data_IF_715362057260
#
_entry.id   IF_715362057260
#
_cell.length_a   1.000
_cell.length_b   1.000
_cell.length_c   1.000
_cell.angle_alpha   90.00
_cell.angle_beta   90.00
_cell.angle_gamma   90.00
#
_symmetry.space_group_name_H-M   'P 1'
#
loop_
_entity.id
_entity.type
_entity.pdbx_description
1 polymer ?
#
# COMPACT_ATOMS: atom_id res chain seq x y z
N UNK A 1 -34.29 16.49 -34.71
CA UNK A 1 -33.54 15.19 -35.24
C UNK A 1 -32.35 15.68 -34.74
N UNK A 2 -31.32 15.12 -34.37
CA UNK A 2 -30.17 15.07 -34.09
C UNK A 2 -29.88 13.84 -33.50
N UNK A 3 -29.05 12.59 -34.19
CA UNK A 3 -29.02 11.58 -34.42
C UNK A 3 -27.60 11.38 -33.59
N UNK A 4 -26.79 12.42 -33.28
CA UNK A 4 -25.12 12.35 -33.00
C UNK A 4 -24.98 13.41 -31.13
N UNK A 5 -26.34 13.50 -30.92
CA UNK A 5 -26.58 14.35 -29.30
C UNK A 5 -26.97 13.40 -28.80
N UNK A 6 -26.90 12.09 -28.60
CA UNK A 6 -27.86 11.38 -27.69
C UNK A 6 -27.25 9.88 -27.09
N UNK A 7 -26.30 9.12 -27.64
CA UNK A 7 -25.41 8.15 -27.09
C UNK A 7 -24.54 9.03 -26.34
N UNK A 8 -24.10 8.22 -25.12
CA UNK A 8 -23.16 8.25 -23.99
C UNK A 8 -21.93 7.76 -24.72
N UNK A 9 -20.99 9.08 -23.75
CA UNK A 9 -19.46 9.28 -24.64
C UNK A 9 -18.80 7.50 -24.48
N UNK A 10 -18.32 7.54 -25.17
CA UNK A 10 -17.58 6.21 -24.94
C UNK A 10 -16.69 6.06 -23.81
N UNK A 11 -16.48 6.76 -23.23
CA UNK A 11 -15.84 7.55 -21.64
C UNK A 11 -16.39 6.40 -20.24
N UNK A 12 -17.71 7.37 -20.71
CA UNK A 12 -18.93 7.13 -20.19
C UNK A 12 -19.58 5.30 -20.22
N UNK A 13 -19.28 4.80 -21.44
CA UNK A 13 -19.61 3.16 -21.39
C UNK A 13 -18.50 2.25 -20.61
N UNK A 14 -17.30 2.75 -20.48
CA UNK A 14 -16.09 2.75 -20.35
C UNK A 14 -15.96 1.93 -18.36
N UNK A 15 -16.60 3.28 -18.17
CA UNK A 15 -16.38 3.63 -16.49
C UNK A 15 -17.55 2.91 -16.11
N UNK A 16 -18.83 2.63 -17.02
CA UNK A 16 -19.75 1.66 -16.43
C UNK A 16 -19.23 0.04 -16.36
N UNK A 17 -18.66 -0.07 -17.65
CA UNK A 17 -18.20 -1.04 -17.45
C UNK A 17 -17.08 -2.32 -16.81
N UNK A 18 -16.26 -1.19 -16.19
CA UNK A 18 -15.55 -1.04 -15.05
C UNK A 18 -16.03 -0.92 -13.52
N UNK A 19 -17.64 -0.62 -13.49
CA UNK A 19 -17.74 0.13 -12.35
C UNK A 19 -17.62 1.00 -11.80
N UNK A 20 -16.56 2.12 -12.21
CA UNK A 20 -16.14 3.22 -11.97
C UNK A 20 -17.04 4.62 -12.04
N UNK A 21 -18.68 3.78 -12.49
CA UNK A 21 -19.59 5.28 -12.45
C UNK A 21 -20.17 5.04 -11.13
N UNK A 22 -20.49 6.69 -10.57
CA UNK A 22 -21.68 6.61 -9.50
C UNK A 22 -23.15 5.57 -10.00
N UNK A 23 -23.65 5.40 -8.84
CA UNK A 23 -25.19 5.13 -9.13
C UNK A 23 -26.06 5.83 -10.27
N UNK A 24 -26.43 7.00 -9.63
CA UNK A 24 -27.31 7.81 -10.30
C UNK A 24 -26.95 7.39 -11.98
N UNK A 25 -25.54 7.34 -12.24
CA UNK A 25 -25.00 7.50 -13.74
C UNK A 25 -25.25 6.03 -13.98
N UNK A 26 -25.23 5.12 -13.44
CA UNK A 26 -25.25 3.69 -14.11
C UNK A 26 -26.89 3.76 -14.21
N UNK A 27 -27.56 4.10 -13.20
CA UNK A 27 -29.34 3.73 -13.61
C UNK A 27 -29.51 4.61 -15.03
N UNK A 28 -28.81 5.67 -15.44
CA UNK A 28 -28.92 6.72 -16.36
C UNK A 28 -28.17 5.42 -18.00
N UNK A 29 -26.98 5.59 -17.78
CA UNK A 29 -26.62 4.28 -18.88
C UNK A 29 -27.54 3.21 -19.39
N UNK A 30 -27.97 2.57 -18.02
CA UNK A 30 -28.45 1.24 -18.30
C UNK A 30 -29.91 1.34 -18.55
N UNK A 31 -30.58 2.54 -18.26
CA UNK A 31 -31.59 2.96 -19.59
C UNK A 31 -31.48 3.39 -20.77
N UNK A 32 -30.23 4.13 -21.00
CA UNK A 32 -29.67 4.41 -22.35
C UNK A 32 -29.82 3.38 -23.60
N UNK A 33 -28.72 2.01 -22.58
CA UNK A 33 -28.78 0.71 -23.39
C UNK A 33 -29.69 -0.23 -23.56
N UNK A 34 -30.94 0.22 -22.73
CA UNK A 34 -32.10 -0.16 -23.01
C UNK A 34 -33.22 0.01 -24.25
N UNK A 35 -32.29 1.71 -24.80
CA UNK A 35 -33.26 2.41 -25.58
C UNK A 35 -32.41 2.58 -27.08
N UNK A 36 -31.33 2.19 -26.85
CA UNK A 36 -30.13 2.58 -28.10
C UNK A 36 -29.60 0.64 -28.00
N UNK A 37 -29.80 0.69 -29.66
CA UNK A 37 -28.94 -0.92 -30.12
C UNK A 37 -27.46 -0.83 -30.36
N UNK A 38 -27.27 0.47 -30.82
CA UNK A 38 -25.90 1.01 -30.96
C UNK A 38 -24.86 0.99 -29.59
N UNK A 39 -25.02 1.96 -28.83
CA UNK A 39 -24.67 1.84 -27.57
C UNK A 39 -25.10 0.01 -26.63
N UNK A 40 -25.43 -0.47 -26.40
CA UNK A 40 -25.79 -1.84 -26.59
C UNK A 40 -24.85 -2.43 -27.07
N UNK A 41 -24.54 -2.67 -28.02
CA UNK A 41 -24.05 -3.58 -29.36
C UNK A 41 -22.19 -3.07 -29.23
N UNK A 42 -21.70 -2.01 -28.80
CA UNK A 42 -20.51 -1.79 -27.82
C UNK A 42 -19.97 -1.68 -27.26
N UNK A 43 -21.35 -1.67 -25.76
CA UNK A 43 -20.82 -2.73 -25.10
C UNK A 43 -20.58 -4.12 -24.34
N UNK A 44 -21.87 -5.13 -25.78
CA UNK A 44 -21.91 -6.22 -25.40
C UNK A 44 -20.64 -6.79 -26.27
N UNK A 45 -20.36 -5.72 -27.18
CA UNK A 45 -18.55 -6.24 -27.72
C UNK A 45 -17.38 -6.06 -26.82
N UNK A 46 -17.20 -5.38 -26.11
CA UNK A 46 -16.32 -5.17 -25.10
C UNK A 46 -16.81 -6.09 -23.84
N UNK A 47 -18.25 -6.51 -23.86
CA UNK A 47 -17.86 -7.68 -22.20
C UNK A 47 -17.65 -8.99 -22.91
N UNK A 48 -17.52 -9.04 -24.69
CA UNK A 48 -17.56 -10.28 -25.15
C UNK A 48 -15.56 -10.49 -25.27
N UNK A 49 -15.26 -9.53 -25.52
CA UNK A 49 -13.38 -9.52 -25.40
C UNK A 49 -13.17 -9.64 -24.15
N UNK A 50 -13.73 -9.40 -23.23
CA UNK A 50 -13.35 -9.56 -21.70
C UNK A 50 -13.61 -10.83 -21.58
N UNK A 51 -14.61 -11.40 -21.56
CA UNK A 51 -14.90 -13.32 -21.74
C UNK A 51 -13.52 -14.07 -22.19
N UNK A 52 -13.08 -13.15 -23.68
CA UNK A 52 -12.10 -13.89 -24.36
C UNK A 52 -10.87 -13.64 -23.32
N UNK A 53 -10.70 -12.69 -23.11
CA UNK A 53 -9.14 -12.70 -22.58
C UNK A 53 -9.40 -13.13 -21.21
N UNK A 54 -10.22 -13.27 -20.41
CA UNK A 54 -10.34 -14.04 -19.14
C UNK A 54 -10.34 -15.33 -19.32
N UNK A 55 -10.95 -15.81 -20.20
CA UNK A 55 -10.36 -17.66 -20.67
C UNK A 55 -9.27 -17.91 -21.41
N UNK A 56 -8.51 -16.80 -21.94
CA UNK A 56 -7.29 -16.78 -22.48
C UNK A 56 -6.05 -17.21 -21.44
N UNK A 57 -5.42 -18.73 -21.76
CA UNK A 57 -4.51 -19.29 -21.00
C UNK A 57 -3.20 -19.14 -21.57
N UNK A 58 -1.86 -18.45 -21.05
CA UNK A 58 -0.26 -18.07 -21.68
C UNK A 58 -0.24 -19.48 -21.55
N UNK A 59 -0.13 -19.70 -23.22
CA UNK A 59 0.94 -20.78 -23.85
C UNK A 59 1.98 -21.42 -22.92
N UNK A 60 2.29 -22.56 -22.55
CA UNK A 60 3.08 -23.27 -21.64
C UNK A 60 4.90 -22.53 -23.00
N UNK A 61 5.68 -21.86 -22.01
CA UNK A 61 6.62 -21.05 -22.37
C UNK A 61 7.98 -22.22 -21.78
N UNK A 62 9.04 -22.89 -22.19
CA UNK A 62 10.10 -23.51 -21.87
C UNK A 62 10.63 -21.96 -21.10
N UNK A 63 10.38 -21.66 -19.92
CA UNK A 63 11.35 -20.45 -19.41
C UNK A 63 12.79 -20.96 -19.20
N UNK A 64 13.23 -21.87 -19.13
CA UNK A 64 14.43 -22.52 -18.72
C UNK A 64 14.56 -22.16 -17.28
N UNK A 65 14.00 -21.67 -16.46
CA UNK A 65 13.77 -21.37 -14.93
C UNK A 65 12.18 -21.69 -14.51
N UNK A 66 12.14 -22.04 -13.65
CA UNK A 66 11.05 -22.44 -12.59
C UNK A 66 10.55 -21.00 -11.28
N UNK A 67 9.02 -20.31 -12.27
CA UNK A 67 8.61 -19.24 -11.49
C UNK A 67 8.05 -20.09 -10.56
N UNK A 68 8.56 -19.22 -8.96
CA UNK A 68 8.29 -20.08 -7.60
C UNK A 68 7.24 -18.81 -7.36
N UNK A 69 6.13 -19.23 -7.70
CA UNK A 69 5.25 -18.11 -6.94
C UNK A 69 5.33 -18.37 -5.16
N UNK A 70 5.90 -17.43 -4.70
CA UNK A 70 5.84 -17.25 -3.06
C UNK A 70 4.70 -16.27 -2.47
N UNK A 71 3.64 -16.80 -2.84
CA UNK A 71 2.72 -16.27 -2.05
C UNK A 71 2.56 -16.74 -0.74
N UNK A 72 2.95 -16.11 0.05
CA UNK A 72 3.02 -16.33 1.57
C UNK A 72 1.98 -16.94 1.96
N UNK A 73 2.12 -18.37 2.44
CA UNK A 73 0.96 -18.67 3.17
C UNK A 73 0.94 -17.91 4.25
N UNK A 74 -0.14 -16.76 4.49
CA UNK A 74 -0.63 -16.41 5.81
C UNK A 74 -1.63 -17.29 6.54
N UNK A 75 -0.23 -18.09 7.01
CA UNK A 75 -0.57 -18.76 8.05
C UNK A 75 -1.18 -18.01 9.49
N UNK A 76 -2.48 -18.21 9.48
CA UNK A 76 -3.44 -17.37 10.28
C UNK A 76 -2.99 -17.78 11.43
N UNK A 77 -2.15 -16.74 12.71
CA UNK A 77 -1.08 -16.52 13.48
C UNK A 77 -1.77 -17.67 14.89
N UNK A 78 -1.21 -18.27 15.72
CA UNK A 78 -1.70 -19.74 16.29
C UNK A 78 -2.61 -18.75 17.05
N UNK A 79 -2.11 -17.69 17.72
CA UNK A 79 -3.43 -16.71 18.76
C UNK A 79 -4.45 -16.28 18.23
N UNK A 80 -4.55 -16.63 16.92
CA UNK A 80 -5.73 -16.04 16.21
C UNK A 80 -6.86 -18.06 16.28
N UNK A 81 -6.08 -18.96 16.86
CA UNK A 81 -6.59 -19.85 16.70
C UNK A 81 -6.66 -20.74 18.27
N UNK A 82 -6.74 -19.74 19.19
CA UNK A 82 -5.96 -19.61 20.99
C UNK A 82 -7.43 -18.88 21.14
N UNK A 83 -7.17 -17.60 21.11
CA UNK A 83 -8.07 -16.17 21.39
C UNK A 83 -9.52 -16.36 21.47
N UNK A 84 -10.30 -17.09 20.71
CA UNK A 84 -11.57 -17.25 20.36
C UNK A 84 -12.36 -17.37 22.02
N UNK A 85 -11.89 -17.05 22.96
CA UNK A 85 -12.62 -16.74 24.28
C UNK A 85 -12.95 -15.62 24.62
N UNK A 86 -14.09 -14.67 24.43
CA UNK A 86 -14.22 -13.50 23.99
C UNK A 86 -14.13 -12.63 25.65
N UNK A 87 -13.54 -13.43 26.56
CA UNK A 87 -13.58 -12.92 27.77
C UNK A 87 -12.78 -12.00 28.26
N UNK A 88 -11.42 -11.18 27.83
CA UNK A 88 -10.37 -10.49 27.64
C UNK A 88 -11.24 -8.78 26.64
N UNK A 89 -12.13 -9.25 25.89
CA UNK A 89 -12.51 -7.63 25.00
C UNK A 89 -13.80 -7.24 25.88
N UNK A 90 -13.97 -8.45 26.57
CA UNK A 90 -15.41 -7.44 28.25
C UNK A 90 -14.53 -7.19 29.09
N UNK A 91 -13.54 -7.46 29.86
CA UNK A 91 -12.91 -6.50 30.45
C UNK A 91 -12.36 -5.36 29.64
N UNK A 92 -11.56 -5.34 28.59
CA UNK A 92 -11.20 -4.00 27.87
C UNK A 92 -12.71 -2.73 27.80
N UNK A 93 -13.75 -3.56 27.10
CA UNK A 93 -15.12 -2.62 27.09
C UNK A 93 -15.68 -2.17 28.67
N UNK A 94 -15.39 -2.68 29.79
CA UNK A 94 -15.70 -2.70 30.89
C UNK A 94 -14.73 -1.53 31.62
N UNK A 95 -13.64 -1.82 31.14
CA UNK A 95 -12.48 -1.12 31.82
C UNK A 95 -12.68 0.81 31.16
N UNK A 96 -13.14 0.33 29.96
CA UNK A 96 -13.17 1.98 28.95
C UNK A 96 -14.30 2.54 29.59
N UNK A 97 -15.27 1.93 29.84
CA UNK A 97 -16.64 2.48 30.45
C UNK A 97 -16.49 2.71 31.81
N UNK A 98 -16.03 1.90 32.73
CA UNK A 98 -15.69 2.40 34.20
C UNK A 98 -14.69 4.03 33.94
N UNK A 99 -13.75 3.80 33.15
CA UNK A 99 -13.03 5.33 33.35
C UNK A 99 -14.01 6.19 32.19
N UNK A 100 -14.93 6.21 31.80
CA UNK A 100 -15.90 7.12 31.39
C UNK A 100 -17.16 7.40 31.97
N UNK A 101 -17.51 6.77 32.83
CA UNK A 101 -18.23 7.08 33.96
C UNK A 101 -18.01 7.40 34.96
N UNK A 102 -16.50 7.29 35.44
CA UNK A 102 -15.30 7.94 36.38
C UNK A 102 -15.26 9.41 36.38
N UNK A 103 -15.53 9.66 35.25
CA UNK A 103 -15.40 11.16 34.71
C UNK A 103 -13.92 11.29 34.19
N UNK A 104 -12.86 9.92 34.14
CA UNK A 104 -11.63 10.42 33.26
C UNK A 104 -11.00 10.55 32.11
N UNK A 105 -12.66 10.14 31.71
CA UNK A 105 -12.65 10.34 30.06
C UNK A 105 -13.53 10.51 29.53
N UNK A 106 -13.66 11.86 28.93
CA UNK A 106 -14.56 12.72 28.36
C UNK A 106 -14.48 12.60 27.22
N UNK A 107 -15.04 12.09 26.50
CA UNK A 107 -15.23 12.31 24.66
C UNK A 107 -16.80 12.93 24.39
N UNK A 108 -16.16 14.31 23.01
CA UNK A 108 -17.06 15.16 23.02
C UNK A 108 -16.96 15.09 21.34
N UNK A 109 -17.82 15.24 20.82
CA UNK A 109 -17.58 15.08 19.38
C UNK A 109 -17.94 16.39 19.19
N UNK A 110 -17.50 17.17 18.54
CA UNK A 110 -17.46 18.60 18.14
C UNK A 110 -16.99 18.88 16.48
N UNK A 111 -18.23 18.90 15.76
CA UNK A 111 -17.99 18.89 13.97
C UNK A 111 -17.17 17.30 13.37
N UNK A 112 -16.16 17.60 12.82
CA UNK A 112 -15.65 16.91 12.08
C UNK A 112 -14.39 15.94 12.98
N UNK A 113 -14.31 16.32 14.63
CA UNK A 113 -13.13 16.14 14.87
C UNK A 113 -13.57 15.35 16.22
N UNK A 114 -12.93 14.30 16.80
CA UNK A 114 -12.96 13.28 18.57
C UNK A 114 -12.03 14.15 18.59
N UNK A 115 -12.47 14.97 19.84
CA UNK A 115 -11.71 15.49 20.63
C UNK A 115 -11.55 14.17 21.94
N UNK A 116 -10.42 14.10 22.68
CA UNK A 116 -10.55 12.85 23.56
C UNK A 116 -9.73 13.31 24.55
N UNK A 117 -10.22 13.55 25.67
CA UNK A 117 -9.45 14.52 26.95
C UNK A 117 -9.75 13.32 27.98
N UNK A 118 -8.00 12.85 28.51
CA UNK A 118 -8.00 11.80 29.79
C UNK A 118 -7.84 12.65 30.52
N UNK A 119 -8.55 12.83 31.71
CA UNK A 119 -8.53 13.51 32.97
C UNK A 119 -9.71 13.67 33.95
N UNK A 120 -9.25 13.90 35.23
CA UNK A 120 -10.72 14.32 36.04
C UNK A 120 -11.61 15.16 35.99
N UNK A 121 -12.50 14.96 35.35
CA UNK A 121 -13.31 16.29 35.35
C UNK A 121 -13.80 16.78 37.09
N UNK A 122 -12.96 17.83 37.52
CA UNK A 122 -12.83 18.18 38.94
C UNK A 122 -14.45 19.28 38.59
N UNK A 123 -15.46 18.85 39.14
CA UNK A 123 -16.96 19.14 38.84
C UNK A 123 -16.89 20.73 39.24
N UNK A 124 -17.28 21.38 38.12
CA UNK A 124 -18.88 22.38 37.94
C UNK A 124 -18.13 23.57 39.18
N UNK A 125 -18.12 24.56 38.19
CA UNK A 125 -19.08 26.38 38.26
C UNK A 125 -18.07 27.36 39.32
N UNK A 126 -17.20 27.77 38.86
CA UNK A 126 -16.98 29.18 39.06
C UNK A 126 -17.05 30.12 37.77
N UNK A 127 -17.78 30.80 37.33
CA UNK A 127 -17.37 32.31 36.38
C UNK A 127 -16.47 32.91 37.35
N UNK A 128 -15.25 33.47 37.41
CA UNK A 128 -14.74 34.05 37.92
C UNK A 128 -14.48 35.21 36.88
N UNK A 129 -14.92 36.13 36.69
CA UNK A 129 -14.38 37.21 36.43
C UNK A 129 -13.38 37.78 37.31
N UNK A 130 -12.47 37.59 36.90
CA UNK A 130 -10.99 38.29 37.67
C UNK A 130 -10.78 39.57 36.79
N UNK A 131 -10.98 40.62 37.64
CA UNK A 131 -10.52 41.98 37.52
C UNK A 131 -8.93 41.83 37.72
N UNK A 132 -8.05 42.45 37.22
CA UNK A 132 -6.89 42.26 37.51
C UNK A 132 -6.44 42.21 38.89
N UNK A 133 -5.27 42.53 39.13
CA UNK A 133 -4.02 43.61 38.71
C UNK A 133 -2.47 43.09 38.50
N UNK A 134 -1.78 43.39 37.69
CA UNK A 134 -0.27 43.49 38.52
C UNK A 134 0.41 42.46 37.69
N UNK A 135 0.82 42.85 36.76
CA UNK A 135 2.37 42.52 36.33
C UNK A 135 3.54 41.82 36.71
N UNK A 136 4.03 40.49 36.10
CA UNK A 136 5.58 40.20 35.85
C UNK A 136 5.94 40.49 34.62
N UNK A 137 6.51 41.10 33.96
CA UNK A 137 6.92 40.96 33.10
C UNK A 137 7.85 39.44 32.34
N UNK A 138 7.38 38.73 31.26
CA UNK A 138 8.38 37.93 30.93
C UNK A 138 8.27 38.03 29.39
N UNK A 139 9.25 37.97 28.41
CA UNK A 139 9.25 38.72 27.13
C UNK A 139 8.66 37.63 26.20
N UNK A 140 7.53 38.76 25.73
CA UNK A 140 6.74 37.72 24.49
C UNK A 140 7.32 37.59 23.30
N UNK A 141 8.34 36.15 23.45
CA UNK A 141 8.58 35.94 21.77
C UNK A 141 7.38 36.26 20.73
N UNK A 142 7.55 37.01 19.60
CA UNK A 142 6.43 36.98 18.73
C UNK A 142 6.11 35.93 18.33
N UNK A 143 5.36 34.96 18.68
CA UNK A 143 5.08 33.87 17.57
C UNK A 143 4.15 34.89 16.55
N UNK A 144 4.98 35.04 15.72
CA UNK A 144 4.21 35.20 14.17
C UNK A 144 3.60 33.92 13.53
N UNK A 145 2.26 34.40 13.42
CA UNK A 145 1.58 33.30 12.98
C UNK A 145 2.21 33.46 11.41
N UNK A 146 2.73 33.18 10.97
CA UNK A 146 3.27 32.31 9.64
C UNK A 146 2.62 31.82 8.75
N UNK A 147 1.81 32.23 7.53
CA UNK A 147 1.67 32.10 6.96
C UNK A 147 1.65 30.29 6.72
N UNK A 148 0.35 29.54 6.07
CA UNK A 148 0.90 28.15 6.22
C UNK A 148 1.45 27.68 5.17
N UNK A 149 2.06 28.42 4.22
CA UNK A 149 3.02 28.17 3.18
C UNK A 149 4.66 27.95 3.93
N UNK A 150 5.10 29.06 4.79
CA UNK A 150 6.18 28.46 5.57
C UNK A 150 6.34 27.76 6.54
N UNK A 151 4.82 26.60 6.93
CA UNK A 151 5.23 25.22 7.47
C UNK A 151 5.22 24.20 5.99
N UNK A 152 4.77 24.73 5.48
CA UNK A 152 5.15 23.45 4.20
C UNK A 152 6.92 23.59 3.47
N UNK A 153 7.61 25.01 3.66
CA UNK A 153 8.95 24.89 3.52
C UNK A 153 9.78 24.61 4.31
N UNK A 154 9.33 24.50 5.34
CA UNK A 154 9.89 23.65 6.24
C UNK A 154 9.96 22.46 6.85
N UNK A 155 8.80 21.51 6.22
CA UNK A 155 8.40 20.56 5.94
C UNK A 155 8.79 19.99 4.89
N UNK A 156 9.03 20.54 3.64
CA UNK A 156 9.88 20.20 2.30
C UNK A 156 11.51 19.86 2.70
N UNK A 157 11.98 21.38 3.07
CA UNK A 157 13.58 21.23 3.58
C UNK A 157 14.06 19.85 4.53
N UNK A 158 12.83 19.33 5.26
CA UNK A 158 13.21 18.75 6.41
C UNK A 158 12.96 16.93 5.58
N UNK A 159 12.15 17.03 4.66
CA UNK A 159 11.62 15.61 3.91
C UNK A 159 13.19 15.57 2.88
N UNK A 160 13.92 16.85 2.35
CA UNK A 160 14.27 16.51 1.76
C UNK A 160 16.60 16.37 2.27
N UNK A 161 16.11 16.74 3.44
CA UNK A 161 17.77 15.97 4.38
C UNK A 161 17.31 14.65 4.81
N UNK A 162 16.07 13.96 5.18
CA UNK A 162 15.89 12.54 5.47
C UNK A 162 15.72 11.78 3.83
N UNK A 163 15.71 12.50 2.78
CA UNK A 163 16.12 11.57 1.51
C UNK A 163 17.05 11.83 1.51
N UNK A 164 17.68 12.68 1.75
CA UNK A 164 19.61 13.05 1.09
C UNK A 164 20.86 12.08 2.86
N UNK A 165 19.67 11.70 3.59
CA UNK A 165 20.20 10.41 4.59
C UNK A 165 20.00 9.48 4.14
N UNK A 166 18.83 8.64 3.77
CA UNK A 166 18.40 7.50 3.49
C UNK A 166 19.09 7.32 2.02
N UNK A 167 19.17 8.19 0.90
CA UNK A 167 20.05 8.21 -0.25
C UNK A 167 21.51 7.54 0.09
N UNK A 168 22.23 8.40 1.16
CA UNK A 168 23.28 7.98 1.66
C UNK A 168 23.88 6.68 2.44
N UNK A 169 22.61 5.88 3.22
CA UNK A 169 22.62 4.51 3.67
C UNK A 169 22.40 3.49 2.38
N UNK A 170 21.78 3.56 1.71
CA UNK A 170 20.95 2.92 0.83
C UNK A 170 22.32 2.70 -0.34
N UNK A 171 22.82 3.79 -0.40
CA UNK A 171 24.31 3.31 -1.44
C UNK A 171 24.88 3.08 -0.98
N UNK A 172 25.57 2.67 0.47
CA UNK A 172 26.25 2.12 1.29
C UNK A 172 25.99 0.69 1.10
N UNK A 173 24.78 0.19 1.82
CA UNK A 173 24.36 -0.91 1.26
C UNK A 173 24.25 -1.78 -0.31
N UNK A 174 23.76 -0.77 -0.60
CA UNK A 174 23.80 -1.39 -2.11
C UNK A 174 24.99 -1.93 -2.87
N UNK A 175 26.16 -1.12 -2.33
CA UNK A 175 27.84 -1.18 -3.41
C UNK A 175 28.15 -2.71 -2.13
N UNK A 176 27.83 -2.66 -0.93
CA UNK A 176 28.41 -4.06 0.04
C UNK A 176 27.18 -5.32 -1.24
N UNK A 177 26.53 -4.77 -1.52
CA UNK A 177 25.42 -6.49 -1.79
C UNK A 177 26.23 -6.51 -3.28
N UNK A 178 26.14 -5.48 -4.07
CA UNK A 178 26.76 -5.84 -5.24
C UNK A 178 28.43 -6.27 -5.23
N UNK A 179 29.28 -5.74 -4.25
CA UNK A 179 30.64 -6.80 -4.42
C UNK A 179 30.33 -8.45 -3.88
N UNK A 180 29.21 -8.22 -3.17
CA UNK A 180 28.91 -9.64 -2.61
C UNK A 180 28.31 -10.55 -3.65
N UNK A 181 27.81 -9.82 -4.42
CA UNK A 181 27.80 -11.06 -5.99
C UNK A 181 28.63 -10.92 -6.55
N UNK A 182 29.44 -10.21 -6.83
CA UNK A 182 30.44 -10.34 -8.02
C UNK A 182 31.71 -11.24 -7.50
N UNK A 183 31.60 -11.25 -6.10
CA UNK A 183 32.38 -12.31 -5.60
C UNK A 183 31.48 -14.18 -5.75
N UNK A 184 30.18 -14.11 -5.53
CA UNK A 184 29.81 -15.19 -5.63
C UNK A 184 29.90 -16.08 -7.21
N UNK A 185 29.52 -14.97 -8.22
CA UNK A 185 29.46 -15.52 -9.36
C UNK A 185 30.96 -16.25 -10.40
N UNK A 186 32.06 -15.13 -9.48
CA UNK A 186 33.84 -15.58 -9.69
C UNK A 186 33.76 -16.79 -9.02
N UNK A 187 33.53 -17.24 -7.73
CA UNK A 187 33.36 -18.69 -7.19
C UNK A 187 32.94 -19.51 -8.23
N UNK A 188 31.39 -19.51 -8.45
CA UNK A 188 30.82 -20.08 -9.21
C UNK A 188 31.84 -20.46 -10.58
N UNK A 189 31.75 -19.73 -11.18
CA UNK A 189 32.51 -19.99 -12.81
C UNK A 189 34.53 -20.45 -13.06
N UNK A 190 34.88 -20.37 -11.32
CA UNK A 190 35.88 -21.18 -11.11
C UNK A 190 35.34 -22.71 -10.82
N UNK A 191 34.10 -22.98 -10.12
CA UNK A 191 34.31 -24.56 -10.04
C UNK A 191 33.54 -25.15 -11.31
N UNK A 192 32.79 -23.98 -12.37
CA UNK A 192 32.51 -24.78 -13.73
C UNK A 192 33.64 -24.50 -14.10
N UNK A 193 34.47 -24.06 -14.58
CA UNK A 193 35.73 -24.16 -15.34
C UNK A 193 36.70 -25.66 -14.62
N UNK A 194 36.53 -25.61 -13.82
CA UNK A 194 37.46 -26.80 -12.84
C UNK A 194 36.29 -28.13 -13.56
N UNK A 195 35.51 -27.96 -13.18
CA UNK A 195 34.19 -29.42 -14.21
C UNK A 195 34.65 -29.29 -15.40
N UNK A 196 34.64 -29.04 -16.49
CA UNK A 196 34.80 -28.30 -17.53
C UNK A 196 36.33 -29.48 -18.04
N UNK A 197 37.08 -28.51 -17.13
CA UNK A 197 38.60 -29.36 -17.24
C UNK A 197 38.79 -30.67 -17.13
N UNK A 198 37.87 -31.26 -15.76
CA UNK A 198 37.56 -32.90 -15.31
C UNK A 198 36.58 -33.22 -16.54
N UNK A 199 36.31 -32.91 -16.67
CA UNK A 199 35.31 -33.63 -18.16
C UNK A 199 36.01 -33.74 -19.53
N UNK A 200 36.46 -32.63 -19.83
CA UNK A 200 37.65 -32.26 -20.94
C UNK A 200 38.49 -33.33 -20.48
N UNK A 201 38.76 -33.64 -19.62
CA UNK A 201 40.44 -34.67 -19.11
C UNK A 201 39.87 -36.14 -19.23
N UNK A 202 38.94 -36.36 -18.69
CA UNK A 202 38.34 -37.68 -18.48
C UNK A 202 37.90 -38.26 -19.83
N UNK A 203 37.03 -37.65 -21.08
CA UNK A 203 36.96 -37.66 -22.71
C UNK A 203 38.62 -38.01 -23.21
N UNK A 204 39.43 -37.08 -22.64
CA UNK A 204 40.91 -37.49 -23.52
C UNK A 204 42.00 -38.66 -23.63
N UNK A 205 41.42 -39.20 -22.04
CA UNK A 205 42.06 -40.31 -21.08
C UNK A 205 40.82 -41.55 -22.12
N UNK A 206 39.36 -41.15 -21.96
CA UNK A 206 39.06 -42.32 -23.08
C UNK A 206 39.24 -42.80 -23.81
N UNK A 207 39.24 -41.74 -24.60
CA UNK A 207 39.84 -41.38 -26.15
C UNK A 207 41.60 -42.77 -26.64
N UNK A 208 41.55 -42.22 -25.81
CA UNK A 208 43.40 -42.46 -25.81
C UNK A 208 43.09 -43.94 -25.17
N UNK A 209 42.58 -44.60 -24.41
CA UNK A 209 42.42 -45.70 -23.93
C UNK A 209 41.45 -46.58 -25.07
N UNK A 210 40.70 -46.00 -25.83
CA UNK A 210 39.89 -46.94 -26.80
C UNK A 210 40.59 -46.72 -28.33
N UNK A 211 41.54 -45.98 -28.32
CA UNK A 211 42.31 -45.78 -29.64
C UNK A 211 43.66 -46.51 -29.12
N UNK A 212 44.52 -46.98 -28.16
CA UNK A 212 45.71 -47.87 -27.93
C UNK A 212 45.30 -49.22 -28.70
N UNK A 213 46.46 -50.24 -28.84
CA UNK A 213 46.34 -50.93 -29.98
C UNK A 213 45.81 -52.68 -29.60
#
# INVERSE_FOLDING_TARGET
MDATSTCDRREDLVAYLYGECEAEERERIEAHLAACERCAAEVDGLRSVRRSLAAWAPPEADLGFRIVSDLPRREAPWWRRVGSRPAWGVAAAACVAAAFVLGVLDVRWEGDGVVIRLGRAAGGGASAEVTGPAEVAAPAVPVTAGAPEAVDDVLMRRIGTLIEQSERRQQQEFATRLLALAQEFELQRREDQMRVQQEVGALADYLVRVSGP
#
